data_IF_911852540361
#
_entry.id   IF_911852540361
#
_cell.length_a   1.000
_cell.length_b   1.000
_cell.length_c   1.000
_cell.angle_alpha   90.00
_cell.angle_beta   90.00
_cell.angle_gamma   90.00
#
_symmetry.space_group_name_H-M   'P 1'
#
loop_
_entity.id
_entity.type
_entity.pdbx_description
1 polymer ?
#
# COMPACT_ATOMS: atom_id res chain seq x y z
N UNK A 1 -19.31 18.25 -12.81
CA UNK A 1 -18.50 18.69 -11.65
C UNK A 1 -17.05 17.58 -11.10
N UNK A 2 -16.77 16.57 -11.82
CA UNK A 2 -16.05 15.48 -11.73
C UNK A 2 -15.32 15.47 -12.38
N UNK A 3 -13.72 16.11 -12.89
CA UNK A 3 -13.21 16.06 -14.02
C UNK A 3 -12.01 14.97 -13.66
N UNK A 4 -11.45 14.03 -13.98
CA UNK A 4 -10.30 12.94 -14.53
C UNK A 4 -9.57 12.83 -13.00
N UNK A 5 -9.89 13.72 -11.67
CA UNK A 5 -9.15 12.78 -10.46
C UNK A 5 -10.10 12.86 -9.83
N UNK A 6 -11.66 11.91 -10.30
CA UNK A 6 -12.89 11.99 -8.95
C UNK A 6 -12.69 11.14 -8.04
N UNK A 7 -11.86 10.18 -7.56
CA UNK A 7 -11.79 9.39 -6.93
C UNK A 7 -10.94 10.47 -5.28
N UNK A 8 -10.22 11.29 -5.86
CA UNK A 8 -9.58 12.33 -4.83
C UNK A 8 -10.75 13.34 -4.23
N UNK A 9 -11.12 13.75 -5.06
CA UNK A 9 -11.99 14.61 -5.02
C UNK A 9 -13.62 13.87 -3.89
N UNK A 10 -13.90 12.29 -4.24
CA UNK A 10 -14.62 11.70 -3.51
C UNK A 10 -14.21 11.39 -2.30
N UNK A 11 -13.01 11.19 -2.36
CA UNK A 11 -12.31 11.04 -0.73
C UNK A 11 -12.51 11.85 0.29
N UNK A 12 -11.66 13.15 -0.28
CA UNK A 12 -12.11 14.60 0.39
C UNK A 12 -13.46 14.72 0.21
N UNK A 13 -14.08 14.44 0.22
CA UNK A 13 -15.88 14.85 0.27
C UNK A 13 -16.40 14.09 1.03
N UNK A 14 -16.27 12.85 1.32
CA UNK A 14 -16.28 11.81 2.36
C UNK A 14 -15.95 11.78 3.64
N UNK A 15 -14.42 12.42 3.72
CA UNK A 15 -14.18 12.57 5.01
C UNK A 15 -14.31 13.84 5.38
N UNK A 16 -15.15 14.77 4.57
CA UNK A 16 -15.32 15.76 5.40
C UNK A 16 -17.05 15.95 5.71
N UNK A 17 -17.53 15.38 4.69
CA UNK A 17 -19.02 14.60 5.11
C UNK A 17 -18.78 13.85 6.36
N UNK A 18 -18.08 12.88 6.55
CA UNK A 18 -18.08 11.86 8.32
C UNK A 18 -17.29 12.90 9.19
N UNK A 19 -16.56 13.82 8.86
CA UNK A 19 -16.18 14.26 9.80
C UNK A 19 -17.62 15.42 10.26
N UNK A 20 -18.31 16.04 10.12
CA UNK A 20 -19.07 16.88 9.88
C UNK A 20 -20.01 15.67 10.56
N UNK A 21 -20.60 14.91 10.08
CA UNK A 21 -21.56 14.00 11.32
C UNK A 21 -21.30 14.04 12.22
N UNK A 22 -19.71 12.96 12.47
CA UNK A 22 -19.18 13.20 13.90
C UNK A 22 -19.60 14.15 14.81
N UNK A 23 -18.91 15.58 14.33
CA UNK A 23 -19.39 17.08 15.03
C UNK A 23 -20.71 17.02 15.69
N UNK A 24 -21.81 16.80 14.37
CA UNK A 24 -23.52 16.91 14.82
C UNK A 24 -23.53 16.18 15.83
N UNK A 25 -23.37 14.35 15.33
CA UNK A 25 -23.45 13.72 16.87
C UNK A 25 -23.07 13.80 17.86
N UNK A 26 -21.89 14.54 18.27
CA UNK A 26 -21.14 14.51 19.33
C UNK A 26 -21.93 15.68 19.61
N UNK A 27 -22.24 17.07 19.26
CA UNK A 27 -23.46 17.54 19.92
C UNK A 27 -25.06 17.24 20.64
N UNK A 28 -25.61 16.00 19.98
CA UNK A 28 -26.03 14.94 20.72
C UNK A 28 -25.90 14.46 21.95
N UNK A 29 -24.75 14.56 22.04
CA UNK A 29 -24.23 13.44 23.08
C UNK A 29 -23.96 11.65 22.58
N UNK A 30 -23.64 11.94 21.55
CA UNK A 30 -23.37 10.05 20.86
C UNK A 30 -22.19 10.46 20.47
N UNK A 31 -21.60 9.65 20.67
CA UNK A 31 -19.70 9.84 20.21
C UNK A 31 -20.20 8.40 19.26
N UNK A 32 -20.22 9.36 17.66
CA UNK A 32 -20.51 8.25 16.54
C UNK A 32 -19.63 6.93 15.94
N UNK A 33 -18.00 8.03 16.32
CA UNK A 33 -16.72 7.17 16.52
C UNK A 33 -16.31 7.49 18.23
N UNK A 34 -15.86 6.06 18.65
CA UNK A 34 -14.89 6.32 20.07
C UNK A 34 -13.07 6.43 19.15
N UNK A 35 -12.39 7.02 20.34
CA UNK A 35 -11.10 6.90 20.26
C UNK A 35 -10.56 5.42 19.86
N UNK A 36 -11.36 4.78 20.42
CA UNK A 36 -10.76 3.20 20.09
C UNK A 36 -10.54 2.50 18.60
N UNK A 37 -11.53 3.58 18.02
CA UNK A 37 -12.48 3.09 16.72
C UNK A 37 -11.37 4.03 15.35
N UNK A 38 -11.14 5.23 15.99
CA UNK A 38 -10.00 5.57 14.91
C UNK A 38 -8.82 5.72 15.12
N UNK A 39 -8.53 5.08 16.57
CA UNK A 39 -7.31 4.97 16.32
C UNK A 39 -6.95 3.38 15.73
N UNK A 40 -7.89 2.41 15.82
CA UNK A 40 -7.87 1.19 14.67
C UNK A 40 -8.00 1.71 13.35
N UNK A 41 -8.41 2.88 12.91
CA UNK A 41 -8.89 3.40 11.24
C UNK A 41 -7.66 3.57 10.97
N UNK A 42 -6.60 4.60 11.88
CA UNK A 42 -5.12 5.20 11.91
C UNK A 42 -4.59 3.88 11.85
N UNK A 43 -4.39 3.17 12.31
CA UNK A 43 -3.33 1.91 12.28
C UNK A 43 -3.65 0.99 11.21
N UNK A 44 -4.78 0.88 10.80
CA UNK A 44 -4.98 -0.01 9.56
C UNK A 44 -4.49 0.66 7.88
N UNK A 45 -4.58 1.86 7.98
CA UNK A 45 -4.07 2.97 6.97
C UNK A 45 -2.44 3.28 7.32
N UNK A 46 -2.26 3.30 8.43
CA UNK A 46 -1.07 3.26 8.74
C UNK A 46 -0.17 2.17 8.24
N UNK A 47 -0.47 0.69 8.52
CA UNK A 47 0.07 -0.18 7.96
C UNK A 47 0.01 -0.30 6.74
N UNK A 48 -1.38 -0.43 6.22
CA UNK A 48 -1.35 -0.09 4.33
C UNK A 48 -0.04 0.70 3.53
N UNK A 49 -0.27 1.97 4.33
CA UNK A 49 0.63 2.52 4.06
C UNK A 49 2.55 1.99 4.17
N UNK A 50 2.54 1.43 5.16
CA UNK A 50 3.93 0.73 5.61
C UNK A 50 4.10 0.07 4.20
N UNK A 51 3.04 -0.93 4.14
CA UNK A 51 3.37 -2.45 3.17
C UNK A 51 3.38 -1.58 2.21
N UNK A 52 2.94 -0.75 1.55
CA UNK A 52 2.64 -0.50 0.20
C UNK A 52 4.37 0.30 0.09
N UNK A 53 4.63 0.87 0.94
CA UNK A 53 6.31 2.02 0.75
C UNK A 53 7.42 0.86 0.76
N UNK A 54 6.84 -0.19 1.58
CA UNK A 54 7.80 -1.35 2.18
C UNK A 54 8.07 -2.55 0.99
N UNK A 55 6.69 -2.59 0.04
CA UNK A 55 6.74 -3.70 -1.21
C UNK A 55 6.91 -2.54 -2.24
N UNK A 56 6.91 -1.59 -2.74
CA UNK A 56 7.33 -0.59 -3.62
C UNK A 56 9.15 -0.41 -3.95
N UNK A 57 9.55 0.07 -2.50
CA UNK A 57 10.71 0.47 -2.21
C UNK A 57 11.32 -0.66 -2.00
N UNK A 58 11.07 -1.59 -1.89
CA UNK A 58 12.10 -3.36 -1.45
C UNK A 58 13.02 -3.14 -2.35
N UNK A 59 14.32 -2.57 -1.03
CA UNK A 59 15.58 -2.58 -2.18
C UNK A 59 16.47 -3.90 -2.46
N UNK A 60 15.60 -4.75 -2.03
CA UNK A 60 15.79 -6.55 -2.42
C UNK A 60 15.86 -6.68 -3.72
N UNK A 61 14.60 -6.65 -3.87
CA UNK A 61 14.41 -6.90 -5.16
C UNK A 61 15.25 -6.14 -6.33
N UNK A 62 14.91 -4.91 -6.00
CA UNK A 62 16.23 -4.27 -7.23
C UNK A 62 17.47 -4.70 -7.25
N UNK A 63 18.50 -4.85 -6.16
CA UNK A 63 19.36 -5.22 -6.45
C UNK A 63 19.93 -6.51 -6.80
N UNK A 64 19.11 -7.51 -6.56
CA UNK A 64 18.59 -8.61 -6.92
C UNK A 64 18.55 -8.72 -8.22
N UNK A 65 17.87 -8.19 -9.27
CA UNK A 65 17.38 -7.69 -10.49
C UNK A 65 18.88 -6.89 -10.93
N UNK A 66 19.18 -5.91 -10.70
CA UNK A 66 20.51 -5.47 -10.65
C UNK A 66 21.41 -6.33 -11.22
N UNK A 67 21.79 -7.20 -9.83
CA UNK A 67 22.61 -8.48 -10.05
C UNK A 67 22.20 -9.08 -11.63
N UNK A 68 21.42 -9.81 -11.54
CA UNK A 68 20.87 -10.95 -12.38
C UNK A 68 21.07 -9.88 -13.75
N UNK A 69 21.02 -8.63 -13.94
CA UNK A 69 21.18 -8.07 -15.41
C UNK A 69 23.04 -8.01 -15.67
N UNK A 70 23.64 -7.66 -14.56
CA UNK A 70 24.79 -7.61 -14.80
C UNK A 70 25.76 -9.01 -14.93
N UNK A 71 24.99 -10.57 -14.63
CA UNK A 71 25.40 -11.53 -14.63
C UNK A 71 24.99 -12.18 -16.06
N UNK A 72 23.93 -11.78 -16.55
CA UNK A 72 23.44 -11.90 -17.87
C UNK A 72 24.20 -10.85 -19.00
N UNK A 73 24.75 -9.65 -18.53
CA UNK A 73 25.66 -8.78 -19.51
C UNK A 73 26.96 -9.24 -19.78
N UNK A 74 27.74 -10.39 -18.66
CA UNK A 74 28.96 -10.93 -18.69
C UNK A 74 28.70 -12.21 -18.78
N UNK A 75 27.54 -12.92 -19.71
CA UNK A 75 27.47 -13.79 -20.20
C UNK A 75 27.79 -15.18 -18.85
N UNK A 76 27.37 -14.90 -17.75
CA UNK A 76 27.45 -16.15 -16.49
C UNK A 76 26.40 -15.96 -16.00
N UNK A 77 24.92 -15.99 -16.90
CA UNK A 77 24.04 -16.58 -16.19
C UNK A 77 24.12 -18.13 -15.99
N UNK A 78 23.75 -18.56 -14.83
CA UNK A 78 23.94 -19.98 -14.50
C UNK A 78 22.68 -20.46 -16.01
N UNK A 79 22.81 -21.29 -16.66
CA UNK A 79 22.43 -22.10 -17.19
C UNK A 79 22.41 -23.24 -16.50
N UNK A 80 21.27 -23.33 -16.21
CA UNK A 80 20.20 -24.92 -15.04
C UNK A 80 20.45 -25.81 -16.45
N UNK A 81 21.65 -26.61 -16.41
CA UNK A 81 21.73 -27.62 -17.29
C UNK A 81 20.57 -28.84 -16.09
N UNK A 82 19.58 -28.82 -16.43
CA UNK A 82 18.71 -30.00 -16.09
C UNK A 82 19.04 -31.18 -16.54
N UNK A 83 20.00 -31.82 -15.74
CA UNK A 83 20.25 -33.15 -15.43
C UNK A 83 18.90 -34.30 -15.47
N UNK A 84 18.27 -34.04 -16.87
CA UNK A 84 17.55 -35.36 -16.39
C UNK A 84 18.60 -36.35 -16.59
N UNK A 85 18.90 -37.15 -15.65
CA UNK A 85 19.51 -38.60 -15.47
C UNK A 85 18.68 -39.41 -15.10
N UNK A 86 17.40 -39.66 -15.83
CA UNK A 86 16.63 -40.97 -15.77
C UNK A 86 18.15 -42.02 -16.62
N UNK A 87 18.71 -42.75 -16.30
CA UNK A 87 19.10 -44.31 -16.66
C UNK A 87 20.00 -44.52 -15.46
#
# INVERSE_FOLDING_TARGET
MFGNNNLQDIIRYVAGFLFALQLLLNSFGFKFLNNEQIDAVINIISFLFILYFGTKHNYLGKKGQAQKTLLQEAGLEKSNKQTNSDQ
#
